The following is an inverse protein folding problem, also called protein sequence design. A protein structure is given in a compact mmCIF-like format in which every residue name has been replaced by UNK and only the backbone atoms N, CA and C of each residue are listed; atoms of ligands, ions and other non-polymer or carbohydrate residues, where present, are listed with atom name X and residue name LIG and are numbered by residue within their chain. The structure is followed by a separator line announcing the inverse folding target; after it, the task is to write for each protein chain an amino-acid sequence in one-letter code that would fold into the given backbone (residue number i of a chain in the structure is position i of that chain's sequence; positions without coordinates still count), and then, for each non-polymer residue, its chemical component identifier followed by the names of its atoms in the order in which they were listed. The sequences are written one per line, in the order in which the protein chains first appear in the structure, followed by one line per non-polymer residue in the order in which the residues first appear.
data_IF_556444039815
#
_entry.id   IF_556444039815
#
_cell.length_a   1.000
_cell.length_b   1.000
_cell.length_c   1.000
_cell.angle_alpha   90.00
_cell.angle_beta   90.00
_cell.angle_gamma   90.00
#
_symmetry.space_group_name_H-M   'P 1'
#
loop_
_entity.id
_entity.type
_entity.pdbx_description
1 polymer ?
#
# COMPACT_ATOMS: atom_id res chain seq x y z
N UNK A 1 -22.02 -24.66 5.43
CA UNK A 1 -21.67 -23.56 4.44
C UNK A 1 -20.68 -23.00 4.81
N UNK A 2 -20.04 -22.43 3.47
CA UNK A 2 -19.35 -21.67 3.43
C UNK A 2 -19.66 -19.96 3.82
N UNK A 3 -20.06 -18.34 3.99
CA UNK A 3 -20.37 -17.76 3.63
C UNK A 3 -19.64 -17.04 2.34
N UNK A 4 -20.95 -16.26 0.91
CA UNK A 4 -19.86 -16.08 0.14
C UNK A 4 -18.96 -14.68 0.25
N UNK A 5 -17.98 -14.88 -0.27
CA UNK A 5 -16.82 -14.11 -0.19
C UNK A 5 -17.62 -12.48 -0.44
N UNK A 6 -17.23 -11.59 0.34
CA UNK A 6 -17.40 -9.95 0.30
C UNK A 6 -16.67 -9.07 -0.97
N UNK A 7 -18.14 -9.09 -1.53
CA UNK A 7 -17.47 -7.70 -2.63
C UNK A 7 -17.23 -6.60 -2.05
N UNK A 8 -16.16 -5.87 -2.28
CA UNK A 8 -15.55 -4.58 -1.95
C UNK A 8 -15.68 -3.38 -2.98
N UNK A 9 -16.01 -2.56 -2.71
CA UNK A 9 -15.86 -1.02 -3.47
C UNK A 9 -14.99 -0.14 -2.74
N UNK A 10 -13.76 -0.30 -3.66
CA UNK A 10 -12.50 1.12 -3.20
C UNK A 10 -12.75 1.79 -3.58
N UNK A 11 -12.98 3.46 -3.73
CA UNK A 11 -13.21 4.26 -3.98
C UNK A 11 -11.61 5.11 -3.71
N UNK A 12 -11.46 5.39 -5.03
CA UNK A 12 -9.77 5.84 -5.29
C UNK A 12 -8.54 4.95 -5.02
N UNK A 13 -8.19 4.87 -6.51
CA UNK A 13 -6.94 4.70 -6.97
C UNK A 13 -5.03 5.17 -6.80
N UNK A 14 -5.35 5.42 -5.45
CA UNK A 14 -3.85 6.10 -5.21
C UNK A 14 -3.34 5.14 -4.27
N UNK A 15 -2.34 5.04 -4.00
CA UNK A 15 -1.45 4.08 -3.07
C UNK A 15 -1.81 3.70 -1.86
N UNK A 16 -2.74 4.44 -1.19
CA UNK A 16 -4.00 3.36 0.13
C UNK A 16 -4.73 2.40 -0.79
N UNK A 17 -5.21 3.21 -1.74
CA UNK A 17 -6.50 2.54 -2.31
C UNK A 17 -5.88 0.96 -3.09
N UNK A 18 -5.01 1.20 -3.86
CA UNK A 18 -4.22 0.04 -4.39
C UNK A 18 -3.78 -0.74 -3.20
N UNK A 19 -3.30 -0.42 -2.15
CA UNK A 19 -2.25 -1.46 -1.52
C UNK A 19 -4.12 -2.42 -0.70
N UNK A 20 -5.10 -1.78 -0.13
CA UNK A 20 -5.77 -1.85 0.40
C UNK A 20 -6.52 -3.42 -0.52
N UNK A 21 -6.76 -2.72 -1.95
CA UNK A 21 -7.38 -3.93 -2.65
C UNK A 21 -6.38 -5.19 -3.27
N UNK A 22 -5.11 -4.61 -3.54
CA UNK A 22 -4.21 -5.96 -3.06
C UNK A 22 -4.35 -6.51 -2.00
N UNK A 23 -4.24 -6.13 -0.58
CA UNK A 23 -4.19 -7.36 0.45
C UNK A 23 -5.78 -7.89 0.47
N UNK A 24 -7.10 -7.51 0.30
CA UNK A 24 -7.99 -7.84 0.28
C UNK A 24 -8.62 -9.21 -1.23
N UNK A 25 -7.95 -8.84 -2.33
CA UNK A 25 -7.59 -9.44 -3.56
C UNK A 25 -6.85 -11.05 -3.25
N UNK A 26 -5.76 -10.54 -2.64
CA UNK A 26 -5.07 -11.73 -1.47
C UNK A 26 -5.42 -12.44 -0.79
N UNK A 27 -6.86 -12.02 -0.07
CA UNK A 27 -7.58 -12.78 0.46
C UNK A 27 -8.87 -13.43 0.15
N UNK A 28 -8.87 -13.37 -1.07
CA UNK A 28 -10.28 -13.72 -1.75
C UNK A 28 -11.09 -12.86 -1.57
N UNK A 29 -11.05 -11.75 -1.20
CA UNK A 29 -12.57 -11.28 -1.68
C UNK A 29 -12.28 -10.16 -3.19
N UNK A 30 -13.59 -10.44 -3.58
CA UNK A 30 -14.10 -9.58 -5.06
C UNK A 30 -13.86 -8.11 -4.28
N UNK A 31 -12.98 -7.76 -5.31
CA UNK A 31 -12.61 -6.33 -5.22
C UNK A 31 -13.09 -5.22 -6.71
N UNK A 32 -13.42 -4.10 -6.40
CA UNK A 32 -13.75 -3.45 -7.57
C UNK A 32 -13.34 -1.74 -7.17
N UNK A 33 -12.03 -1.34 -7.97
CA UNK A 33 -11.23 -0.82 -7.36
C UNK A 33 -11.96 1.17 -8.37
N UNK A 34 -12.47 1.93 -8.18
CA UNK A 34 -12.52 2.67 -8.64
C UNK A 34 -11.68 3.99 -8.81
N UNK A 35 -10.78 4.52 -9.72
CA UNK A 35 -10.16 5.51 -10.07
C UNK A 35 -10.47 6.88 -10.53
N UNK A 36 -10.79 8.34 -10.33
CA UNK A 36 -11.19 9.04 -10.89
C UNK A 36 -10.65 9.62 -12.37
N UNK A 37 -9.18 8.69 -12.86
CA UNK A 37 -8.34 8.65 -14.26
C UNK A 37 -7.64 7.52 -14.63
N UNK A 38 -7.55 7.47 -15.49
CA UNK A 38 -6.83 6.09 -15.56
C UNK A 38 -5.28 6.21 -15.37
N UNK A 39 -4.71 7.68 -15.22
CA UNK A 39 -3.20 7.94 -14.72
C UNK A 39 -3.27 8.37 -13.36
N UNK A 40 -2.18 8.21 -12.74
CA UNK A 40 -2.26 8.70 -11.35
C UNK A 40 -1.82 9.78 -11.81
N UNK A 41 -2.50 11.11 -11.05
CA UNK A 41 -2.63 12.69 -10.85
C UNK A 41 -2.22 13.70 -10.00
N UNK A 42 -2.34 12.30 -9.06
CA UNK A 42 -2.54 13.23 -8.06
C UNK A 42 -1.95 13.10 -6.66
N UNK A 43 -1.52 13.12 -5.54
CA UNK A 43 -0.51 13.23 -4.64
C UNK A 43 0.47 11.80 -4.65
N UNK A 44 -0.11 11.11 -4.76
CA UNK A 44 0.94 9.42 -4.50
C UNK A 44 1.54 9.86 -6.44
N UNK A 45 1.36 10.11 -7.12
CA UNK A 45 2.58 10.74 -8.35
C UNK A 45 3.21 11.55 -7.96
N UNK A 46 2.90 12.30 -7.48
CA UNK A 46 3.81 13.56 -6.81
C UNK A 46 4.80 13.24 -5.63
N UNK A 47 4.40 12.37 -4.77
CA UNK A 47 4.76 12.04 -3.84
C UNK A 47 6.81 11.93 -3.63
N UNK A 48 7.10 12.44 -2.80
CA UNK A 48 8.75 12.14 -2.66
C UNK A 48 9.11 10.91 -2.08
N UNK A 49 8.08 10.01 -1.72
CA UNK A 49 8.44 8.47 -1.26
C UNK A 49 9.39 8.23 -0.38
N UNK A 50 9.48 9.01 0.71
CA UNK A 50 10.37 8.60 1.37
C UNK A 50 10.31 7.89 2.46
N UNK A 51 10.89 6.69 2.85
CA UNK A 51 10.50 5.70 3.58
C UNK A 51 11.26 5.79 4.89
N UNK A 52 10.90 6.13 6.11
CA UNK A 52 11.69 6.71 7.21
C UNK A 52 10.92 6.23 8.64
N UNK A 53 11.42 6.05 9.54
CA UNK A 53 10.67 5.67 10.96
C UNK A 53 10.60 6.58 12.07
N UNK A 54 10.84 8.35 11.34
CA UNK A 54 10.41 9.57 12.05
C UNK A 54 12.00 9.77 13.05
N UNK A 55 12.38 10.95 13.04
CA UNK A 55 13.35 11.26 13.89
C UNK A 55 12.41 12.06 14.54
N UNK A 56 12.67 11.83 16.09
CA UNK A 56 12.18 12.84 17.02
C UNK A 56 10.51 13.08 17.16
N UNK A 57 9.98 11.72 16.95
CA UNK A 57 8.40 11.41 16.95
C UNK A 57 8.19 10.38 18.30
N UNK A 58 6.89 10.37 18.52
CA UNK A 58 6.17 9.74 19.62
C UNK A 58 6.66 8.40 19.32
N UNK A 59 6.87 7.55 20.40
CA UNK A 59 7.23 6.23 20.34
C UNK A 59 6.50 5.53 19.75
N UNK A 60 4.58 5.56 19.92
CA UNK A 60 3.93 4.39 19.23
C UNK A 60 4.06 4.87 17.48
N UNK A 61 4.18 6.24 17.00
CA UNK A 61 4.64 6.51 15.67
C UNK A 61 5.79 6.28 15.07
N UNK A 62 6.98 5.80 16.18
CA UNK A 62 8.35 5.18 15.25
C UNK A 62 7.70 3.53 15.16
N UNK A 63 6.98 2.79 16.09
CA UNK A 63 6.86 1.54 16.44
C UNK A 63 6.02 1.04 15.50
N UNK A 64 4.82 2.02 14.29
CA UNK A 64 3.73 1.71 13.58
C UNK A 64 4.82 1.96 12.28
N UNK A 65 5.85 3.37 12.34
CA UNK A 65 7.17 3.31 10.70
C UNK A 65 7.64 1.97 10.83
N UNK A 66 8.10 1.40 11.73
CA UNK A 66 9.00 0.21 11.70
C UNK A 66 8.18 -0.85 11.45
N UNK A 67 7.04 -1.34 11.95
CA UNK A 67 6.29 -1.93 11.43
C UNK A 67 6.11 -1.79 9.70
N UNK A 68 5.46 -0.99 9.39
CA UNK A 68 5.21 -0.43 8.06
C UNK A 68 6.43 -0.48 6.55
N UNK A 69 7.79 -0.42 7.05
CA UNK A 69 8.67 -0.79 6.37
C UNK A 69 8.67 -2.45 6.56
N UNK A 70 8.63 -2.93 7.11
CA UNK A 70 8.67 -4.57 7.54
C UNK A 70 7.71 -4.96 6.32
N UNK A 71 6.48 -4.24 5.88
CA UNK A 71 5.11 -4.81 4.74
C UNK A 71 5.91 -4.24 3.76
N UNK A 72 6.61 -3.42 3.96
CA UNK A 72 7.03 -2.38 2.06
C UNK A 72 7.84 -3.79 1.93
N UNK A 73 9.28 -4.48 2.66
CA UNK A 73 9.84 -5.10 2.14
C UNK A 73 9.09 -6.88 1.90
N UNK A 74 8.31 -6.93 2.48
CA UNK A 74 7.50 -8.28 2.23
C UNK A 74 6.78 -8.16 0.78
N UNK A 75 6.03 -7.18 0.62
CA UNK A 75 5.10 -6.74 -0.62
C UNK A 75 6.12 -6.74 -1.87
N UNK A 76 7.39 -6.26 -1.50
CA UNK A 76 8.07 -6.24 -2.50
C UNK A 76 8.54 -7.47 -3.31
N UNK A 77 8.79 -8.24 -1.92
CA UNK A 77 9.41 -9.58 -2.25
C UNK A 77 8.34 -10.43 -3.29
N UNK A 78 7.55 -10.28 -2.71
CA UNK A 78 6.09 -11.33 -2.89
C UNK A 78 5.62 -10.47 -4.37
N UNK A 79 5.78 -9.26 -4.68
CA UNK A 79 5.90 -8.86 -6.01
C UNK A 79 7.10 -9.29 -7.23
N UNK A 80 8.32 -9.73 -6.41
CA UNK A 80 9.40 -9.86 -7.28
C UNK A 80 10.05 -9.05 -7.42
N UNK A 81 9.80 -8.20 -6.78
CA UNK A 81 10.75 -6.50 -6.92
C UNK A 81 10.44 -5.69 -7.96
N UNK A 82 8.74 -5.79 -8.36
CA UNK A 82 8.38 -5.11 -9.05
C UNK A 82 8.14 -3.78 -8.76
N UNK A 83 8.35 -3.50 -7.82
CA UNK A 83 7.96 -2.11 -6.68
C UNK A 83 9.33 -1.08 -6.90
N UNK A 84 10.68 -1.40 -7.84
CA UNK A 84 11.45 -1.11 -7.83
C UNK A 84 12.01 -0.07 -6.54
N UNK A 85 11.93 -0.12 -5.12
CA UNK A 85 11.78 0.29 -3.92
C UNK A 85 13.30 0.86 -3.90
N UNK A 86 13.71 1.76 -3.60
CA UNK A 86 15.39 2.07 -3.22
C UNK A 86 15.07 2.65 -2.06
N UNK A 87 15.71 1.38 -0.89
CA UNK A 87 16.21 1.28 -0.20
C UNK A 87 17.42 2.09 0.57
N UNK A 88 18.25 2.44 0.20
CA UNK A 88 19.21 3.03 0.32
C UNK A 88 18.80 4.53 0.37
N UNK A 89 17.61 5.06 0.46
CA UNK A 89 17.09 6.50 0.22
C UNK A 89 17.82 7.64 -0.70
N UNK A 90 18.61 6.89 -1.59
CA UNK A 90 18.81 8.05 -2.95
C UNK A 90 17.73 8.54 -4.33
#
# INVERSE_FOLDING_TARGET
MLAPSPHVLVVGAGIVGASLAYELGRQRARVTLLAKAPQLTTVTANSFAWLTTGYGQDEAIVAFRQAALGEWHRVEQELSGRLAIEWSGA
#
